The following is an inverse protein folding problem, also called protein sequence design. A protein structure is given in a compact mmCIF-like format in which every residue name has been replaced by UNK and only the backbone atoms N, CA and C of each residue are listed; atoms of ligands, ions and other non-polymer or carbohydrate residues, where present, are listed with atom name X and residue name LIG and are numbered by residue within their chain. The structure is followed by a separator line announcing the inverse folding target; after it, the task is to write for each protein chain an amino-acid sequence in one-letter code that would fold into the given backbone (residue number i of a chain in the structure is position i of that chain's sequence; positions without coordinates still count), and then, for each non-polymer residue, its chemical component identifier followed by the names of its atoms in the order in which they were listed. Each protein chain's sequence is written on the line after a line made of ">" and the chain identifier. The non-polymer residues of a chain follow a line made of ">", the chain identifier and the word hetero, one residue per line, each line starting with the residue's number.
data_IF_559813978255
#
_entry.id   IF_559813978255
#
_cell.length_a   1.000
_cell.length_b   1.000
_cell.length_c   1.000
_cell.angle_alpha   90.00
_cell.angle_beta   90.00
_cell.angle_gamma   90.00
#
_symmetry.space_group_name_H-M   'P 1'
#
loop_
_entity.id
_entity.type
_entity.pdbx_description
1 polymer ?
#
# COMPACT_ATOMS: atom_id res chain seq x y z
N UNK A 1 53.05 -40.05 -19.91
CA UNK A 1 51.68 -39.99 -19.59
C UNK A 1 50.65 -38.96 -20.32
N UNK A 2 49.74 -39.55 -20.93
CA UNK A 2 48.92 -39.09 -22.04
C UNK A 2 47.48 -38.44 -21.20
N UNK A 3 47.63 -37.19 -20.45
CA UNK A 3 46.32 -37.22 -19.63
C UNK A 3 45.57 -37.16 -21.17
N UNK A 4 44.32 -38.16 -20.46
CA UNK A 4 42.88 -38.18 -21.75
C UNK A 4 42.28 -36.76 -21.37
N UNK A 5 42.31 -36.41 -22.90
CA UNK A 5 41.40 -34.97 -23.15
C UNK A 5 40.12 -34.72 -22.76
N UNK A 6 39.56 -36.47 -21.76
CA UNK A 6 38.52 -36.75 -21.77
C UNK A 6 38.02 -35.64 -20.12
N UNK A 7 39.55 -36.03 -19.41
CA UNK A 7 38.77 -35.35 -18.24
C UNK A 7 39.28 -33.66 -18.10
N UNK A 8 39.75 -32.84 -18.59
CA UNK A 8 39.48 -31.57 -18.90
C UNK A 8 37.55 -31.33 -19.50
N UNK A 9 37.63 -31.80 -20.48
CA UNK A 9 36.27 -31.59 -20.72
C UNK A 9 35.02 -32.12 -20.08
N UNK A 10 35.14 -33.21 -19.00
CA UNK A 10 34.19 -33.54 -18.31
C UNK A 10 34.23 -32.33 -17.23
N UNK A 11 35.46 -32.18 -16.43
CA UNK A 11 35.02 -30.90 -15.65
C UNK A 11 34.68 -29.71 -16.05
N UNK A 12 34.99 -29.15 -17.08
CA UNK A 12 34.15 -28.22 -17.83
C UNK A 12 32.58 -28.41 -17.92
N UNK A 13 32.24 -29.47 -18.20
CA UNK A 13 30.96 -30.08 -18.35
C UNK A 13 30.12 -29.78 -17.15
N UNK A 14 30.79 -30.50 -16.39
CA UNK A 14 29.77 -30.82 -14.59
C UNK A 14 29.99 -29.17 -14.14
N UNK A 15 31.07 -28.19 -14.70
CA UNK A 15 31.09 -26.74 -13.92
C UNK A 15 29.89 -26.19 -14.40
N UNK A 16 29.75 -26.50 -16.12
CA UNK A 16 28.94 -25.27 -16.64
C UNK A 16 27.60 -25.99 -16.50
N UNK A 17 27.11 -27.13 -16.16
CA UNK A 17 26.19 -28.03 -15.71
C UNK A 17 25.50 -27.20 -14.05
N UNK A 18 26.38 -27.34 -13.07
CA UNK A 18 26.26 -26.92 -11.65
C UNK A 18 25.93 -25.63 -11.82
N UNK A 19 26.28 -24.72 -12.50
CA UNK A 19 26.53 -23.22 -12.69
C UNK A 19 25.17 -23.04 -13.22
N UNK A 20 24.88 -23.85 -14.08
CA UNK A 20 23.23 -23.05 -15.06
C UNK A 20 22.13 -24.02 -13.98
N UNK A 21 22.03 -25.24 -13.13
CA UNK A 21 21.28 -25.05 -11.93
C UNK A 21 20.97 -24.27 -11.51
N UNK A 22 22.27 -24.44 -10.77
CA UNK A 22 22.43 -22.70 -10.02
C UNK A 22 21.78 -21.85 -10.00
N UNK A 23 22.13 -21.22 -11.40
CA UNK A 23 20.92 -20.05 -12.00
C UNK A 23 19.49 -20.38 -11.96
N UNK A 24 19.56 -21.73 -12.34
CA UNK A 24 18.06 -21.25 -12.76
C UNK A 24 17.43 -21.55 -10.96
N UNK A 25 18.02 -22.39 -10.46
CA UNK A 25 17.05 -22.58 -8.71
C UNK A 25 17.38 -21.10 -8.05
N UNK A 26 18.32 -20.34 -8.25
CA UNK A 26 18.34 -18.77 -7.62
C UNK A 26 16.94 -18.15 -8.85
N UNK A 27 17.12 -18.26 -9.93
CA UNK A 27 15.82 -17.49 -10.32
C UNK A 27 14.95 -18.02 -9.82
N UNK A 28 14.08 -19.13 -10.20
CA UNK A 28 12.97 -19.60 -9.88
C UNK A 28 12.79 -19.35 -8.16
N UNK A 29 13.92 -19.15 -6.95
CA UNK A 29 13.79 -18.53 -5.79
C UNK A 29 13.12 -17.52 -5.93
N UNK A 30 14.42 -16.45 -6.71
CA UNK A 30 13.98 -15.08 -6.59
C UNK A 30 12.67 -14.15 -6.80
N UNK A 31 11.99 -15.22 -8.04
CA UNK A 31 10.53 -15.40 -8.83
C UNK A 31 9.58 -15.88 -7.99
N UNK A 32 9.69 -16.82 -6.32
CA UNK A 32 9.25 -17.16 -5.79
C UNK A 32 8.74 -15.85 -4.77
N UNK A 33 10.03 -15.53 -3.94
CA UNK A 33 10.28 -14.35 -3.69
C UNK A 33 9.11 -13.17 -3.96
N UNK A 34 9.31 -13.16 -4.98
CA UNK A 34 8.93 -11.88 -5.68
C UNK A 34 7.24 -11.75 -5.45
N UNK A 35 7.10 -13.12 -6.07
CA UNK A 35 5.26 -13.50 -5.89
C UNK A 35 4.84 -13.88 -4.40
N UNK A 36 5.49 -13.70 -3.68
CA UNK A 36 5.16 -13.60 -2.15
C UNK A 36 5.41 -11.91 -1.19
N UNK A 37 5.68 -11.06 -1.76
CA UNK A 37 5.56 -10.18 -0.84
C UNK A 37 4.74 -9.38 -0.92
N UNK A 38 4.18 -9.52 0.19
CA UNK A 38 2.99 -8.84 1.07
C UNK A 38 2.84 -7.63 0.61
N UNK A 39 1.36 -7.09 -0.07
CA UNK A 39 1.53 -5.83 -0.18
C UNK A 39 1.45 -4.49 0.55
N UNK A 40 2.20 -3.69 -0.07
CA UNK A 40 1.55 -2.35 0.56
C UNK A 40 1.09 -2.00 2.02
N UNK A 41 -0.46 -1.80 0.77
CA UNK A 41 -1.18 -1.78 1.50
C UNK A 41 -2.15 -2.81 2.11
N UNK A 42 -3.22 -2.81 3.06
CA UNK A 42 -4.01 -3.89 2.98
C UNK A 42 -5.20 -3.98 1.89
N UNK A 43 -5.77 -4.89 1.85
CA UNK A 43 -7.35 -5.16 0.79
C UNK A 43 -8.15 -3.57 0.77
N UNK A 44 -8.57 -3.20 -0.22
CA UNK A 44 -9.26 -2.22 -0.52
C UNK A 44 -10.68 -2.71 -0.07
N UNK A 45 -11.67 -2.10 1.40
CA UNK A 45 -12.62 -3.03 1.25
C UNK A 45 -13.66 -2.17 0.73
N UNK A 46 -13.37 -0.50 0.84
CA UNK A 46 -14.37 0.03 -0.66
C UNK A 46 -14.59 0.02 -1.79
N UNK A 47 -13.47 -0.48 -2.64
CA UNK A 47 -13.51 -1.25 -3.41
C UNK A 47 -14.54 -2.58 -3.53
N UNK A 48 -13.98 -3.24 -2.68
CA UNK A 48 -15.00 -4.62 -3.52
C UNK A 48 -16.43 -4.80 -2.67
N UNK A 49 -16.85 -3.13 -1.84
CA UNK A 49 -18.03 -3.13 -1.77
C UNK A 49 -18.82 -2.41 -3.06
N UNK A 50 -18.11 -1.63 -3.60
CA UNK A 50 -18.60 -1.07 -5.10
C UNK A 50 -18.44 -2.04 -6.34
N UNK A 51 -17.72 -3.00 -6.33
CA UNK A 51 -17.95 -3.76 -7.33
C UNK A 51 -18.89 -4.97 -6.73
N UNK A 52 -19.72 -5.51 -5.59
CA UNK A 52 -20.39 -6.31 -5.13
C UNK A 52 -21.96 -5.52 -5.11
N UNK A 53 -21.69 -4.10 -5.28
CA UNK A 53 -22.93 -3.32 -5.84
C UNK A 53 -23.58 -2.74 -7.00
N UNK A 54 -22.32 -2.94 -8.09
CA UNK A 54 -22.18 -3.13 -9.60
C UNK A 54 -22.82 -4.49 -9.69
N UNK A 55 -22.46 -5.69 -9.30
CA UNK A 55 -22.74 -7.14 -9.40
C UNK A 55 -24.01 -7.40 -9.34
N UNK A 56 -24.63 -6.62 -8.29
CA UNK A 56 -25.89 -7.26 -8.10
C UNK A 56 -26.88 -7.20 -8.56
N UNK A 57 -28.00 -8.21 -8.38
CA UNK A 57 -29.22 -8.46 -9.20
C UNK A 57 -30.33 -8.23 -8.44
N UNK A 58 -31.37 -7.11 -8.35
CA UNK A 58 -31.84 -6.35 -9.52
C UNK A 58 -30.40 -5.06 -9.28
N UNK A 59 -29.22 -4.07 -10.07
CA UNK A 59 -28.69 -3.51 -10.22
C UNK A 59 -29.03 -2.53 -9.09
N UNK A 60 -28.38 -2.01 -8.32
CA UNK A 60 -28.18 -1.24 -7.18
C UNK A 60 -28.78 0.21 -8.31
N UNK A 61 -29.21 1.18 -7.08
CA UNK A 61 -29.90 2.52 -7.92
C UNK A 61 -28.78 3.71 -7.98
N UNK A 62 -28.17 4.48 -9.14
CA UNK A 62 -27.23 5.05 -9.14
C UNK A 62 -26.89 5.95 -8.18
N UNK A 63 -27.58 6.59 -7.72
CA UNK A 63 -26.93 7.80 -6.46
C UNK A 63 -26.20 6.46 -5.42
N UNK A 64 -27.05 5.31 -5.21
CA UNK A 64 -25.50 4.34 -4.17
C UNK A 64 -24.57 4.17 -5.02
N UNK A 65 -24.23 3.74 -6.42
CA UNK A 65 -23.46 3.38 -7.24
C UNK A 65 -22.46 4.94 -6.68
N UNK A 66 -23.03 5.88 -6.95
CA UNK A 66 -21.98 7.16 -7.32
C UNK A 66 -21.52 7.09 -5.68
N UNK A 67 -22.24 7.03 -4.13
CA UNK A 67 -22.09 7.06 -2.62
C UNK A 67 -20.98 6.11 -3.20
N UNK A 68 -20.62 4.83 -3.44
CA UNK A 68 -19.74 4.36 -3.31
C UNK A 68 -18.55 4.43 -3.68
N UNK A 69 -18.84 4.96 -5.14
CA UNK A 69 -17.81 4.86 -5.89
C UNK A 69 -17.04 6.46 -5.20
N UNK A 70 -18.02 7.35 -4.94
CA UNK A 70 -17.23 8.73 -3.74
C UNK A 70 -16.21 8.21 -2.38
N UNK A 71 -16.80 6.98 -1.96
CA UNK A 71 -16.26 6.58 -0.41
C UNK A 71 -15.00 5.90 -1.12
N UNK A 72 -14.82 5.29 -2.42
CA UNK A 72 -13.60 4.88 -2.75
C UNK A 72 -12.66 5.61 -3.11
N UNK A 73 -13.08 6.68 -3.45
CA UNK A 73 -12.27 7.76 -3.92
C UNK A 73 -11.49 8.65 -2.61
N UNK A 74 -12.18 8.41 -1.52
CA UNK A 74 -11.81 9.33 -0.52
C UNK A 74 -10.66 7.52 0.09
N UNK A 75 -10.63 6.84 -0.40
CA UNK A 75 -9.96 5.89 0.78
C UNK A 75 -8.91 5.72 -0.06
N UNK A 76 -8.96 6.17 -1.56
CA UNK A 76 -7.62 6.45 -2.78
C UNK A 76 -6.56 8.04 -1.95
N UNK A 77 -7.25 8.90 -1.98
CA UNK A 77 -6.64 9.89 -1.11
C UNK A 77 -6.56 9.91 -0.04
N UNK A 78 -6.67 8.82 1.08
CA UNK A 78 -6.05 8.56 2.23
C UNK A 78 -4.79 7.85 1.98
N UNK A 79 -4.73 6.95 0.97
CA UNK A 79 -4.04 6.28 0.47
C UNK A 79 -2.53 6.94 0.00
N UNK A 80 -2.91 7.77 -1.10
CA UNK A 80 -1.95 9.04 -1.70
C UNK A 80 -1.33 9.79 -0.35
N UNK A 81 -2.25 10.02 0.60
CA UNK A 81 -1.49 10.88 1.95
C UNK A 81 -0.13 10.17 2.57
N UNK A 82 -0.67 8.90 2.87
CA UNK A 82 0.07 7.84 3.37
C UNK A 82 1.58 7.51 2.33
N UNK A 83 1.20 6.99 1.10
CA UNK A 83 2.47 7.30 0.08
C UNK A 83 3.50 8.42 0.51
N UNK A 84 2.94 9.07 -0.15
CA UNK A 84 3.85 10.50 0.36
C UNK A 84 4.56 10.96 1.20
N UNK A 85 3.97 10.36 2.84
CA UNK A 85 4.54 10.55 4.10
C UNK A 85 5.95 8.98 4.00
N UNK A 86 5.46 7.89 3.53
CA UNK A 86 6.10 6.70 3.57
C UNK A 86 7.51 7.15 2.46
N UNK A 87 6.90 7.76 1.60
CA UNK A 87 8.28 7.96 0.33
C UNK A 87 9.08 9.12 1.03
N UNK A 88 9.10 9.74 2.08
CA UNK A 88 10.50 11.26 2.39
C UNK A 88 10.80 10.11 3.55
N UNK A 89 9.80 9.31 4.41
CA UNK A 89 10.60 8.51 5.51
C UNK A 89 11.35 7.39 4.88
N UNK A 90 11.01 6.49 3.90
CA UNK A 90 11.52 5.68 2.84
C UNK A 90 13.16 6.30 2.16
N UNK A 91 13.01 7.15 1.60
CA UNK A 91 14.14 7.81 1.03
C UNK A 91 15.03 7.88 2.07
N UNK A 92 14.83 8.70 3.51
CA UNK A 92 15.85 9.00 4.68
C UNK A 92 16.15 6.89 4.95
N UNK A 93 15.34 6.41 4.86
CA UNK A 93 15.91 5.24 5.37
C UNK A 93 17.03 4.55 4.25
N UNK A 94 16.74 4.32 3.15
CA UNK A 94 17.55 3.82 2.07
C UNK A 94 18.56 4.56 2.01
N UNK A 95 18.73 5.96 2.08
CA UNK A 95 20.32 6.73 2.15
C UNK A 95 21.21 6.54 3.49
N UNK A 96 20.62 5.86 4.62
CA UNK A 96 21.36 5.37 5.50
C UNK A 96 21.61 3.91 5.55
N UNK A 97 21.19 2.89 4.43
CA UNK A 97 21.34 1.69 4.34
C UNK A 97 20.84 0.88 5.12
N UNK A 98 19.36 1.56 6.02
CA UNK A 98 18.68 0.88 6.70
C UNK A 98 17.57 0.29 6.45
N UNK A 99 17.29 0.52 4.91
CA UNK A 99 16.16 -0.19 4.17
C UNK A 99 16.69 -0.80 2.90
N UNK A 100 16.53 -2.37 2.31
CA UNK A 100 16.97 -2.98 1.13
C UNK A 100 16.20 -2.18 0.28
N UNK A 101 16.68 -2.61 -1.01
CA UNK A 101 15.64 -2.27 -2.51
C UNK A 101 14.73 -2.86 -2.54
N UNK A 102 14.91 -4.31 -1.79
CA UNK A 102 13.43 -4.55 -2.36
C UNK A 102 12.16 -4.10 -1.69
N UNK A 103 12.49 -3.03 -0.45
CA UNK A 103 11.06 -2.60 -0.24
C UNK A 103 10.89 -1.05 -1.10
N UNK A 104 12.15 -0.63 -1.48
CA UNK A 104 12.16 0.18 -2.25
C UNK A 104 11.11 -0.18 -3.72
N UNK A 105 11.68 -1.68 -4.21
CA UNK A 105 10.88 -2.25 -4.97
C UNK A 105 8.97 -2.70 -4.95
N UNK A 106 8.99 -3.00 -3.80
CA UNK A 106 7.39 -3.03 -2.99
C UNK A 106 6.36 -2.20 -2.95
N UNK A 107 7.56 -0.37 -2.54
CA UNK A 107 6.65 0.92 -2.49
C UNK A 107 6.73 1.38 -4.60
N UNK A 108 7.33 1.12 -5.30
CA UNK A 108 7.01 1.12 -6.42
C UNK A 108 5.99 0.83 -7.02
N UNK A 109 6.03 -0.15 -6.75
CA UNK A 109 4.84 -1.03 -7.05
C UNK A 109 3.25 -0.33 -6.99
N UNK A 110 3.26 -0.55 -5.77
CA UNK A 110 2.15 0.36 -4.59
C UNK A 110 1.94 1.23 -5.39
N UNK A 111 2.87 2.01 -5.49
CA UNK A 111 2.91 3.64 -6.25
C UNK A 111 1.79 3.56 -7.75
N UNK A 112 2.65 2.36 -8.75
CA UNK A 112 1.97 2.27 -9.89
C UNK A 112 0.38 1.89 -9.30
N UNK A 113 -0.07 1.08 -8.92
CA UNK A 113 -1.21 0.15 -8.23
C UNK A 113 -1.87 1.40 -8.37
N UNK A 114 -1.57 2.31 -7.15
CA UNK A 114 -2.42 3.37 -7.18
C UNK A 114 -2.77 4.12 -8.06
N UNK A 115 -2.12 4.38 -8.47
CA UNK A 115 -2.11 5.38 -9.96
C UNK A 115 -3.05 4.70 -10.53
N UNK A 116 -3.34 3.57 -11.08
CA UNK A 116 -4.11 2.71 -11.87
C UNK A 116 -5.32 2.12 -11.33
N UNK A 117 -5.40 2.35 -9.73
CA UNK A 117 -6.99 2.47 -9.09
C UNK A 117 -7.17 3.70 -9.90
N UNK A 118 -6.26 5.42 -8.91
CA UNK A 118 -7.41 6.49 -9.47
C UNK A 118 -7.66 6.60 -10.92
N UNK A 119 -6.73 6.67 -11.82
CA UNK A 119 -7.24 6.26 -13.25
C UNK A 119 -8.57 5.32 -13.41
N UNK A 120 -8.75 4.28 -13.28
CA UNK A 120 -10.03 3.65 -13.32
C UNK A 120 -11.28 4.01 -12.69
N UNK A 121 -10.80 4.92 -11.20
CA UNK A 121 -12.41 5.46 -10.49
C UNK A 121 -12.74 6.71 -11.08
N UNK A 122 -11.70 7.15 -12.19
CA UNK A 122 -11.76 8.68 -13.03
C UNK A 122 -12.58 8.16 -14.28
N UNK A 123 -12.31 7.14 -15.07
CA UNK A 123 -12.80 6.63 -16.18
C UNK A 123 -14.43 6.04 -15.32
N UNK A 124 -14.52 5.45 -14.53
CA UNK A 124 -15.76 5.16 -13.43
C UNK A 124 -16.26 6.31 -13.85
N UNK A 125 -16.26 7.06 -13.20
CA UNK A 125 -17.03 8.11 -12.75
C UNK A 125 -17.22 8.79 -14.16
N UNK A 126 -16.67 9.17 -14.95
CA UNK A 126 -17.18 10.06 -16.31
C UNK A 126 -17.95 8.95 -16.89
N UNK A 127 -18.72 7.57 -16.43
CA UNK A 127 -19.14 7.20 -17.43
C UNK A 127 -20.74 7.34 -16.54
N UNK A 128 -20.69 7.71 -15.54
CA UNK A 128 -22.25 8.44 -14.78
C UNK A 128 -22.38 10.13 -15.10
N UNK A 129 -21.04 10.69 -15.61
CA UNK A 129 -21.18 12.05 -15.85
C UNK A 129 -20.17 12.41 -16.32
N UNK A 130 -20.68 12.74 -17.30
CA UNK A 130 -18.89 13.65 -18.02
C UNK A 130 -18.50 14.80 -17.48
N UNK A 131 -16.90 14.66 -16.85
CA UNK A 131 -16.46 15.65 -16.20
C UNK A 131 -16.35 15.09 -14.62
N UNK A 132 -17.30 14.53 -14.44
CA UNK A 132 -17.32 14.50 -13.35
C UNK A 132 -16.15 13.81 -11.90
N UNK A 133 -14.95 13.02 -12.56
CA UNK A 133 -13.65 12.52 -12.64
C UNK A 133 -12.84 13.33 -12.25
N UNK A 134 -12.81 14.79 -12.54
CA UNK A 134 -12.20 15.91 -11.95
C UNK A 134 -12.22 16.55 -10.47
N UNK A 135 -14.19 16.67 -10.80
CA UNK A 135 -14.89 16.94 -9.23
C UNK A 135 -14.50 16.30 -8.17
N UNK A 136 -14.55 14.56 -8.42
CA UNK A 136 -14.64 13.51 -7.39
C UNK A 136 -13.39 13.86 -6.80
N UNK A 137 -12.51 13.50 -7.06
CA UNK A 137 -10.93 14.17 -6.03
C UNK A 137 -11.38 15.19 -5.42
N UNK A 138 -11.53 16.10 -5.84
CA UNK A 138 -11.17 17.65 -4.72
C UNK A 138 -12.77 17.16 -3.82
N UNK A 139 -13.75 16.44 -4.16
CA UNK A 139 -14.95 16.50 -3.35
C UNK A 139 -13.89 15.04 -2.43
N UNK A 140 -13.88 14.42 -2.33
CA UNK A 140 -13.27 13.07 -1.87
C UNK A 140 -12.39 13.54 -1.04
N UNK A 141 -10.72 14.49 -1.30
CA UNK A 141 -9.81 15.24 -0.60
C UNK A 141 -10.56 16.12 0.26
N UNK A 142 -11.78 16.94 0.30
CA UNK A 142 -12.15 17.90 1.46
C UNK A 142 -13.09 16.69 2.41
N UNK A 143 -13.75 15.83 2.36
CA UNK A 143 -14.37 14.77 2.73
C UNK A 143 -13.18 13.76 4.15
N UNK A 144 -11.74 13.50 3.27
CA UNK A 144 -11.20 12.96 3.42
C UNK A 144 -10.45 14.00 4.72
N UNK A 145 -10.29 14.97 4.56
CA UNK A 145 -9.66 16.05 5.35
C UNK A 145 -10.57 16.30 6.81
N UNK A 146 -11.91 16.41 6.17
CA UNK A 146 -13.02 16.71 7.38
C UNK A 146 -12.61 15.31 8.40
N UNK A 147 -12.65 14.06 7.69
CA UNK A 147 -12.88 12.96 8.52
C UNK A 147 -11.41 13.15 9.79
N UNK A 148 -10.47 13.25 9.07
CA UNK A 148 -9.20 13.29 9.64
C UNK A 148 -9.37 14.38 10.83
N UNK A 149 -10.20 15.20 10.59
CA UNK A 149 -10.01 17.03 11.52
C UNK A 149 -11.08 15.86 12.36
N UNK A 150 -11.88 15.31 12.25
CA UNK A 150 -12.86 15.07 13.19
C UNK A 150 -12.45 13.93 13.62
N UNK A 151 -11.26 12.85 13.51
CA UNK A 151 -10.34 11.97 14.08
C UNK A 151 -9.16 12.71 14.96
N UNK A 152 -8.72 13.99 14.49
CA UNK A 152 -7.57 14.50 15.33
C UNK A 152 -8.46 15.19 16.86
N UNK A 153 -9.82 15.61 16.47
CA UNK A 153 -10.94 16.44 17.76
C UNK A 153 -10.86 15.12 18.71
N UNK A 154 -11.53 13.53 18.17
CA UNK A 154 -11.82 12.96 19.47
C UNK A 154 -10.75 12.53 19.86
N UNK A 155 -9.22 12.57 19.15
CA UNK A 155 -7.93 11.55 19.68
C UNK A 155 -8.05 12.93 20.71
N UNK A 156 -7.83 13.81 20.57
CA UNK A 156 -7.45 15.06 21.31
C UNK A 156 -8.41 14.99 22.81
N UNK A 157 -9.64 15.09 22.87
CA UNK A 157 -10.67 14.76 23.49
C UNK A 157 -10.52 13.23 25.03
N UNK A 158 -10.01 12.27 24.23
CA UNK A 158 -9.71 10.77 24.64
C UNK A 158 -7.94 11.08 25.67
N UNK A 159 -7.01 11.98 24.92
CA UNK A 159 -5.97 12.34 25.32
C UNK A 159 -6.13 12.99 27.00
N UNK A 160 -7.26 13.88 26.78
CA UNK A 160 -7.15 14.94 27.67
C UNK A 160 -7.91 14.51 28.51
N UNK A 161 -8.91 13.41 28.63
CA UNK A 161 -9.29 12.56 29.77
C UNK A 161 -8.23 11.34 30.41
N UNK A 162 -7.48 11.07 29.50
CA UNK A 162 -6.51 9.97 30.26
C UNK A 162 -5.32 11.11 31.00
N UNK A 163 -5.23 12.07 30.60
CA UNK A 163 -4.17 13.18 31.33
C UNK A 163 -4.66 13.72 32.42
N UNK A 164 -5.91 13.82 32.28
CA UNK A 164 -6.78 14.47 33.31
C UNK A 164 -6.57 13.29 34.76
N UNK A 165 -6.78 12.11 33.96
CA UNK A 165 -6.52 10.86 34.91
C UNK A 165 -5.23 10.31 36.17
N UNK A 166 -4.53 10.92 34.87
CA UNK A 166 -2.98 10.78 34.94
C UNK A 166 -2.46 11.61 36.00
N UNK A 167 -2.90 12.77 35.90
CA UNK A 167 -2.94 13.78 36.96
C UNK A 167 -3.50 13.85 38.26
N UNK A 168 -4.73 13.16 38.31
CA UNK A 168 -5.24 12.58 39.26
C UNK A 168 -4.56 11.93 40.39
N UNK A 169 -4.07 10.48 39.57
CA UNK A 169 -3.13 9.80 40.83
C UNK A 169 -2.05 9.92 40.99
N UNK A 170 -0.85 10.93 40.05
CA UNK A 170 0.02 11.75 40.60
C UNK A 170 -0.20 12.77 41.72
N UNK A 171 -1.32 13.61 41.81
CA UNK A 171 -1.63 14.41 43.01
C UNK A 171 -2.14 13.56 44.27
N UNK A 172 -2.22 12.05 44.27
CA UNK A 172 -2.43 11.81 45.19
C UNK A 172 -1.52 10.61 45.79
N UNK A 173 -0.44 10.49 45.19
CA UNK A 173 1.14 9.86 45.43
C UNK A 173 2.19 10.93 45.58
N UNK A 174 1.74 12.30 45.40
CA UNK A 174 3.07 13.12 45.59
C UNK A 174 2.51 13.90 46.60
N UNK A 175 3.01 14.68 47.51
CA UNK A 175 2.61 15.54 48.50
C UNK A 175 3.18 16.44 47.67
N UNK A 176 2.01 17.49 47.63
CA UNK A 176 2.15 18.91 47.45
C UNK A 176 3.32 19.90 48.04
N UNK A 177 3.90 19.94 47.27
CA UNK A 177 4.70 21.43 47.81
C UNK A 177 4.45 22.47 47.93
#
# INVERSE_FOLDING_TARGET
>A
MATSLFVPVAYITVLVTAMAIFSRVYRRRRAVSKTSIEPWFPTHPTREVYMSLLADEPPAPDNLLKAALLSRAITDVQRIWRLKDDKVALANLHTRGLVGDDTMTRFAAAEKELEAEIVDVISEANTFKQGWGQFLFATATEMAQAEKTKEAVISMHKTKIAEEKRLARRAKYLPQK
#
